data_IF_701558909186
#
_entry.id   IF_701558909186
#
_cell.length_a   1.000
_cell.length_b   1.000
_cell.length_c   1.000
_cell.angle_alpha   90.00
_cell.angle_beta   90.00
_cell.angle_gamma   90.00
#
_symmetry.space_group_name_H-M   'P 1'
#
loop_
_entity.id
_entity.type
_entity.pdbx_description
1 polymer ?
#
# COMPACT_ATOMS: atom_id res chain seq x y z
N UNK A 1 10.57 30.74 -12.00
CA UNK A 1 11.07 29.42 -11.37
C UNK A 1 10.64 28.63 -10.12
N UNK A 2 10.03 27.55 -9.98
CA UNK A 2 9.46 26.89 -8.83
C UNK A 2 10.94 26.74 -8.52
N UNK A 3 11.33 26.73 -7.11
CA UNK A 3 12.59 25.92 -6.66
C UNK A 3 12.36 24.64 -6.54
N UNK A 4 13.43 24.01 -7.23
CA UNK A 4 13.33 22.29 -6.80
C UNK A 4 12.78 21.85 -5.36
N UNK A 5 11.42 21.13 -5.77
CA UNK A 5 10.97 20.31 -4.13
C UNK A 5 12.11 19.71 -3.40
N UNK A 6 13.08 19.89 -2.15
CA UNK A 6 13.89 19.12 -1.89
C UNK A 6 12.89 17.37 -2.28
N UNK A 7 14.19 16.70 -1.90
CA UNK A 7 13.56 15.36 -2.48
C UNK A 7 12.84 14.61 -1.66
N UNK A 8 12.08 13.45 -1.30
CA UNK A 8 11.31 12.99 0.02
C UNK A 8 12.41 12.10 0.60
N UNK A 9 12.82 12.53 1.52
CA UNK A 9 13.38 11.83 2.74
C UNK A 9 12.75 10.59 3.25
N UNK A 10 13.10 9.64 2.54
CA UNK A 10 12.65 8.00 2.68
C UNK A 10 13.63 7.60 4.36
N UNK A 11 12.71 7.01 4.84
CA UNK A 11 13.27 6.40 6.32
C UNK A 11 13.87 5.00 5.92
N UNK A 12 15.34 4.89 5.51
CA UNK A 12 15.29 3.52 5.14
C UNK A 12 16.18 2.59 6.23
N UNK A 13 16.35 3.57 7.84
CA UNK A 13 17.43 3.17 8.84
C UNK A 13 16.17 2.50 10.21
N UNK A 14 15.07 1.87 9.58
CA UNK A 14 14.04 1.66 10.51
C UNK A 14 14.49 0.43 11.19
N UNK A 15 14.46 0.11 12.39
CA UNK A 15 14.75 -0.96 12.96
C UNK A 15 13.79 -1.97 13.21
N UNK A 16 12.97 -2.96 12.62
CA UNK A 16 11.98 -3.49 12.70
C UNK A 16 11.79 -4.27 14.25
N UNK A 17 12.92 -4.68 14.64
CA UNK A 17 12.45 -5.49 15.98
C UNK A 17 11.79 -6.92 15.44
N UNK A 18 12.37 -7.52 14.86
CA UNK A 18 11.30 -8.57 14.10
C UNK A 18 11.07 -9.87 15.01
N UNK A 19 9.50 -9.95 14.83
CA UNK A 19 9.30 -11.36 15.71
C UNK A 19 9.08 -10.67 17.28
N UNK A 20 9.37 -9.62 17.72
CA UNK A 20 9.08 -8.47 18.96
C UNK A 20 7.63 -7.68 18.84
N UNK A 21 6.82 -7.86 20.06
CA UNK A 21 5.88 -6.69 19.99
C UNK A 21 6.56 -5.63 20.48
N UNK A 22 6.57 -4.50 19.90
CA UNK A 22 6.67 -3.26 20.01
C UNK A 22 5.71 -1.82 20.35
N UNK A 23 5.54 -1.40 21.43
CA UNK A 23 4.62 -0.23 21.64
C UNK A 23 4.92 1.21 20.74
N UNK A 24 3.68 1.20 19.80
CA UNK A 24 3.87 1.98 18.49
C UNK A 24 3.06 3.87 18.65
N UNK A 25 1.82 3.20 19.96
CA UNK A 25 0.77 4.38 19.51
C UNK A 25 0.15 3.58 21.12
N UNK A 26 -0.61 4.66 21.63
CA UNK A 26 -1.58 3.93 22.93
C UNK A 26 -2.12 2.88 22.67
N UNK A 27 -2.33 2.21 23.23
CA UNK A 27 -3.10 0.75 22.90
C UNK A 27 -2.60 0.08 21.56
N UNK A 28 -1.31 0.51 21.27
CA UNK A 28 -0.94 -0.07 19.48
C UNK A 28 -0.02 -1.01 19.72
N UNK A 29 0.10 -2.31 19.35
CA UNK A 29 1.38 -2.99 19.32
C UNK A 29 1.99 -3.28 18.50
N UNK A 30 3.29 -3.04 17.30
CA UNK A 30 3.50 -3.64 16.10
C UNK A 30 4.59 -5.15 16.39
N UNK A 31 4.40 -5.46 15.07
CA UNK A 31 4.97 -7.03 15.62
C UNK A 31 5.23 -7.30 13.95
N UNK A 32 6.33 -6.85 13.76
CA UNK A 32 7.26 -7.05 12.03
C UNK A 32 7.58 -8.68 11.84
N UNK A 33 7.24 -9.03 10.65
CA UNK A 33 7.49 -10.69 10.31
C UNK A 33 8.84 -10.39 10.00
N UNK A 34 9.03 -12.24 9.77
CA UNK A 34 10.71 -11.68 9.27
C UNK A 34 10.13 -12.31 8.01
N UNK A 35 9.70 -11.77 7.04
CA UNK A 35 9.39 -11.19 5.30
C UNK A 35 10.41 -10.48 5.10
N UNK A 36 11.55 -10.05 5.61
CA UNK A 36 12.03 -9.25 4.49
C UNK A 36 12.41 -9.20 2.94
N UNK A 37 11.97 -8.04 1.97
CA UNK A 37 12.57 -8.44 0.65
C UNK A 37 12.20 -7.20 -0.18
N UNK A 38 12.28 -7.42 -1.34
CA UNK A 38 12.19 -5.72 -2.19
C UNK A 38 10.87 -4.61 -2.23
N UNK A 39 9.94 -5.93 -1.90
CA UNK A 39 8.17 -4.77 -1.66
C UNK A 39 7.77 -4.64 -0.11
N UNK A 40 8.79 -5.84 0.70
CA UNK A 40 8.16 -5.57 1.81
C UNK A 40 9.31 -4.98 3.18
N UNK A 41 10.30 -4.60 2.32
CA UNK A 41 11.40 -3.73 3.08
C UNK A 41 11.90 -4.73 4.06
N UNK A 42 11.92 -4.51 5.40
CA UNK A 42 12.29 -5.66 6.45
C UNK A 42 11.12 -6.21 7.55
N UNK A 43 10.45 -6.42 6.51
CA UNK A 43 9.18 -7.16 6.68
C UNK A 43 7.89 -6.13 6.92
N UNK A 44 6.30 -7.04 6.70
CA UNK A 44 5.22 -6.71 7.23
C UNK A 44 4.97 -6.37 8.83
N UNK A 45 4.04 -5.76 8.64
CA UNK A 45 3.70 -4.85 10.34
C UNK A 45 2.32 -5.37 10.37
N UNK A 46 2.33 -6.39 11.41
CA UNK A 46 0.99 -6.17 11.64
C UNK A 46 0.96 -5.44 13.23
N UNK A 47 -0.35 -5.02 13.02
CA UNK A 47 -0.55 -3.98 14.30
C UNK A 47 -1.83 -5.03 14.85
N UNK A 48 -1.85 -4.74 16.49
CA UNK A 48 -2.75 -5.28 17.62
C UNK A 48 -3.03 -4.20 18.38
N UNK A 49 -4.69 -3.81 18.36
CA UNK A 49 -5.04 -2.38 18.34
C UNK A 49 -6.21 -2.59 19.87
N UNK A 50 -5.78 -2.50 21.31
CA UNK A 50 -7.00 -2.52 21.96
C UNK A 50 -6.41 -2.40 23.27
N UNK A 51 -6.76 -2.87 24.40
CA UNK A 51 -6.93 -3.41 25.90
C UNK A 51 -7.54 -4.73 26.34
N UNK A 52 -7.82 -4.80 26.65
CA UNK A 52 -8.86 -6.35 27.69
C UNK A 52 -8.91 -7.20 26.29
N UNK A 53 -9.70 -6.48 25.31
CA UNK A 53 -9.92 -7.32 24.12
C UNK A 53 -8.70 -6.55 22.81
N UNK A 54 -8.69 -7.37 21.52
CA UNK A 54 -7.82 -6.84 20.91
C UNK A 54 -8.42 -6.73 19.19
N UNK A 55 -8.53 -5.89 18.07
CA UNK A 55 -7.94 -6.01 16.95
C UNK A 55 -7.18 -6.33 16.35
N UNK A 56 -6.71 -7.31 15.24
CA UNK A 56 -5.32 -7.71 14.89
C UNK A 56 -5.50 -7.14 13.56
N UNK A 57 -4.73 -6.18 13.00
CA UNK A 57 -4.75 -5.45 11.76
C UNK A 57 -3.36 -5.89 10.79
N UNK A 58 -3.63 -6.43 9.89
CA UNK A 58 -2.94 -7.45 8.69
C UNK A 58 -2.15 -8.64 9.33
N UNK A 59 -2.83 -9.84 9.75
CA UNK A 59 -1.40 -10.69 10.06
C UNK A 59 -0.65 -11.46 9.75
N UNK A 60 0.07 -10.99 8.76
CA UNK A 60 0.84 -10.95 7.94
C UNK A 60 0.90 -11.72 6.86
N UNK A 61 2.16 -12.58 6.62
CA UNK A 61 2.51 -13.54 5.75
C UNK A 61 2.32 -15.04 6.28
N UNK A 62 2.33 -16.12 5.89
CA UNK A 62 2.16 -17.63 6.13
C UNK A 62 3.43 -17.88 6.80
N UNK A 63 3.79 -17.30 7.61
CA UNK A 63 4.89 -17.54 8.70
C UNK A 63 4.59 -18.17 10.31
N UNK A 64 5.38 -19.58 10.28
CA UNK A 64 5.13 -20.19 12.00
C UNK A 64 5.60 -19.54 12.96
N UNK A 65 6.84 -18.70 12.45
CA UNK A 65 7.67 -17.60 14.07
C UNK A 65 7.01 -16.31 13.98
N UNK A 66 6.29 -15.86 13.15
CA UNK A 66 5.19 -14.82 13.20
C UNK A 66 3.93 -15.02 13.69
N UNK A 67 3.29 -16.05 13.41
CA UNK A 67 2.26 -16.53 13.93
C UNK A 67 2.40 -16.75 15.60
N UNK A 68 3.42 -17.67 15.83
CA UNK A 68 4.23 -17.21 17.38
C UNK A 68 4.28 -16.35 18.05
N UNK A 69 4.81 -15.32 17.50
CA UNK A 69 4.92 -13.36 17.58
C UNK A 69 3.78 -12.81 17.90
N UNK A 70 2.77 -13.03 17.18
CA UNK A 70 1.24 -12.58 17.20
C UNK A 70 0.58 -13.43 18.27
N UNK A 71 0.64 -14.58 18.74
CA UNK A 71 0.59 -15.09 19.94
C UNK A 71 0.80 -14.52 21.38
N UNK A 72 2.06 -14.26 21.18
CA UNK A 72 2.99 -13.69 22.47
C UNK A 72 2.03 -12.36 22.75
N UNK A 73 2.54 -11.46 21.66
CA UNK A 73 1.85 -10.30 21.28
C UNK A 73 0.21 -10.01 22.17
N UNK A 74 -0.99 -10.82 21.25
CA UNK A 74 -2.36 -11.13 21.76
C UNK A 74 -2.35 -11.71 23.28
N UNK A 75 -1.42 -12.01 23.71
CA UNK A 75 -0.93 -12.59 25.50
C UNK A 75 -2.56 -13.00 25.87
N UNK A 76 -2.95 -13.80 25.15
CA UNK A 76 -4.38 -13.95 25.57
C UNK A 76 -5.86 -14.25 25.58
N UNK A 77 -5.42 -12.55 24.86
CA UNK A 77 -6.71 -11.15 24.86
C UNK A 77 -7.63 -12.08 24.47
N UNK A 78 -8.73 -11.43 23.91
CA UNK A 78 -9.47 -11.92 22.85
C UNK A 78 -9.82 -10.90 21.62
N UNK A 79 -9.34 -11.56 20.45
CA UNK A 79 -9.53 -11.24 19.27
C UNK A 79 -11.24 -11.07 18.70
N UNK A 80 -11.43 -9.60 18.50
CA UNK A 80 -12.79 -9.36 17.93
C UNK A 80 -12.98 -9.67 16.78
N UNK A 81 -11.95 -8.95 16.31
CA UNK A 81 -11.89 -8.87 14.83
C UNK A 81 -10.09 -9.16 13.79
N UNK A 82 -10.29 -9.97 12.95
CA UNK A 82 -9.02 -9.69 12.02
C UNK A 82 -9.55 -8.88 11.03
N UNK A 83 -8.93 -7.77 10.67
CA UNK A 83 -9.02 -6.73 10.15
C UNK A 83 -8.18 -6.08 9.03
N UNK A 84 -8.40 -6.05 7.77
CA UNK A 84 -7.30 -6.02 6.74
C UNK A 84 -7.38 -4.82 5.38
N UNK A 85 -6.21 -4.16 5.57
CA UNK A 85 -5.76 -2.87 4.29
C UNK A 85 -6.48 -3.57 3.10
N UNK A 86 -5.77 -4.80 2.90
CA UNK A 86 -6.07 -4.54 1.57
C UNK A 86 -5.76 -6.03 1.34
N UNK A 87 -5.49 -6.86 0.34
CA UNK A 87 -5.60 -8.24 0.20
C UNK A 87 -4.27 -9.14 -0.49
N UNK A 88 -3.27 -7.83 -0.23
CA UNK A 88 -1.85 -8.96 -0.97
C UNK A 88 -1.44 -9.92 0.51
N UNK A 89 -1.00 -11.07 -0.13
CA UNK A 89 -0.58 -12.51 0.73
C UNK A 89 0.20 -12.03 2.07
N UNK A 90 0.99 -11.36 1.39
CA UNK A 90 1.89 -10.60 2.63
C UNK A 90 1.03 -9.89 4.14
N UNK A 91 0.01 -9.52 3.75
CA UNK A 91 -1.06 -9.26 4.55
C UNK A 91 -1.86 -10.38 5.11
N UNK A 92 -2.31 -11.10 4.38
CA UNK A 92 -3.25 -11.80 4.73
C UNK A 92 -2.92 -13.63 4.72
N UNK A 93 -2.12 -13.94 4.67
CA UNK A 93 -0.97 -15.11 5.01
C UNK A 93 -1.55 -16.11 5.64
N UNK A 94 -1.49 -15.21 6.99
CA UNK A 94 -2.16 -15.94 8.61
C UNK A 94 -3.76 -15.83 8.86
N UNK A 95 -4.56 -14.74 7.74
CA UNK A 95 -5.77 -15.22 7.99
C UNK A 95 -6.54 -15.75 8.55
N UNK A 96 -6.60 -17.03 7.84
CA UNK A 96 -6.89 -18.27 7.90
C UNK A 96 -6.39 -19.53 8.85
N UNK A 97 -5.46 -19.17 9.79
CA UNK A 97 -4.98 -19.82 10.43
C UNK A 97 -5.14 -19.24 12.13
N UNK A 98 -5.33 -17.91 11.88
CA UNK A 98 -5.48 -16.95 13.17
C UNK A 98 -7.27 -16.79 13.46
N UNK A 99 -7.96 -16.90 12.38
CA UNK A 99 -9.39 -17.17 12.28
C UNK A 99 -9.44 -18.77 12.78
N UNK A 100 -9.27 -19.39 12.67
CA UNK A 100 -9.26 -21.25 12.92
C UNK A 100 -8.97 -20.88 14.20
N UNK A 101 -8.18 -20.04 15.08
CA UNK A 101 -7.53 -20.91 16.45
C UNK A 101 -8.37 -19.67 17.09
N UNK A 102 -8.73 -18.46 17.15
CA UNK A 102 -9.72 -17.46 17.39
C UNK A 102 -11.30 -17.57 17.53
N UNK A 103 -11.92 -18.02 16.54
CA UNK A 103 -12.84 -17.37 15.78
C UNK A 103 -13.30 -16.38 15.83
N UNK A 104 -12.50 -15.21 15.51
CA UNK A 104 -12.37 -14.28 15.19
C UNK A 104 -13.55 -13.97 13.48
N UNK A 105 -13.67 -12.79 13.56
CA UNK A 105 -14.19 -12.43 11.88
C UNK A 105 -13.22 -11.80 11.63
N UNK A 106 -13.25 -11.82 10.22
CA UNK A 106 -12.80 -10.85 9.16
C UNK A 106 -13.01 -9.85 8.57
N UNK A 107 -12.52 -8.75 8.84
CA UNK A 107 -13.22 -7.43 8.05
C UNK A 107 -12.38 -6.66 7.01
N UNK A 108 -12.81 -6.39 5.68
CA UNK A 108 -11.95 -5.86 4.78
C UNK A 108 -12.56 -5.30 3.67
N UNK A 109 -12.12 -4.46 2.79
CA UNK A 109 -13.08 -4.18 1.85
C UNK A 109 -13.05 -4.35 0.65
N UNK A 110 -13.86 -5.73 0.66
CA UNK A 110 -13.97 -6.86 -0.48
C UNK A 110 -13.65 -8.02 -0.67
N UNK A 111 -13.41 -8.15 -1.67
CA UNK A 111 -12.82 -9.49 -2.35
C UNK A 111 -11.71 -9.19 -3.20
N UNK A 112 -10.79 -9.64 -3.49
CA UNK A 112 -9.89 -8.87 -4.30
C UNK A 112 -10.69 -8.65 -5.88
N UNK A 113 -10.19 -7.37 -5.86
CA UNK A 113 -10.17 -7.28 -7.62
C UNK A 113 -9.26 -6.38 -8.36
N UNK A 114 -9.43 -6.84 -9.33
CA UNK A 114 -8.62 -5.30 -10.36
C UNK A 114 -8.81 -4.24 -10.26
N UNK A 115 -7.94 -2.92 -10.27
CA UNK A 115 -8.86 -1.35 -10.65
C UNK A 115 -9.63 -1.60 -11.93
N UNK A 116 -9.16 -1.95 -12.59
CA UNK A 116 -9.69 -1.92 -14.26
C UNK A 116 -9.90 -3.72 -14.72
N UNK A 117 -10.74 -4.10 -15.90
CA UNK A 117 -10.71 -4.93 -16.14
C UNK A 117 -9.24 -5.44 -16.68
N UNK A 118 -8.81 -6.64 -17.22
CA UNK A 118 -7.16 -6.79 -17.66
C UNK A 118 -7.93 -7.01 -19.20
N UNK A 119 -6.97 -6.56 -20.01
CA UNK A 119 -6.49 -6.39 -21.23
C UNK A 119 -6.54 -7.54 -21.74
N UNK A 120 -6.66 -7.95 -23.49
CA UNK A 120 -6.29 -9.27 -24.13
C UNK A 120 -5.01 -9.12 -23.72
N UNK A 121 -4.92 -11.13 -23.51
CA UNK A 121 -3.62 -11.20 -22.81
C UNK A 121 -2.43 -10.36 -22.18
N UNK A 122 -3.57 -9.44 -21.37
CA UNK A 122 -2.22 -8.86 -20.56
C UNK A 122 -2.18 -9.06 -18.89
N UNK A 123 -1.02 -9.71 -18.67
CA UNK A 123 -0.23 -10.30 -17.59
C UNK A 123 -0.85 -9.13 -16.35
N UNK A 124 -1.20 -9.58 -15.09
CA UNK A 124 -0.98 -9.17 -13.73
C UNK A 124 0.37 -9.55 -13.02
N UNK A 125 0.91 -8.82 -12.92
CA UNK A 125 2.35 -9.07 -12.47
C UNK A 125 2.96 -9.59 -10.81
N UNK A 126 1.43 -9.15 -10.14
CA UNK A 126 0.76 -9.08 -8.76
C UNK A 126 -0.06 -9.95 -8.31
N UNK A 127 -0.87 -10.86 -9.50
CA UNK A 127 -1.90 -11.77 -9.47
C UNK A 127 -1.38 -13.21 -8.54
N UNK A 128 -0.36 -13.63 -8.43
CA UNK A 128 -0.04 -14.66 -7.60
C UNK A 128 0.51 -14.19 -5.87
N UNK A 129 0.55 -12.54 -5.37
CA UNK A 129 1.02 -12.36 -4.30
C UNK A 129 -0.64 -11.73 -3.69
N UNK A 130 -1.90 -11.74 -4.70
CA UNK A 130 -2.78 -11.27 -4.11
C UNK A 130 -3.69 -12.98 -3.31
N UNK A 131 -4.34 -12.82 -2.61
CA UNK A 131 -5.69 -13.80 -2.24
C UNK A 131 -7.03 -13.25 -2.60
N UNK A 132 -6.77 -14.02 -3.90
CA UNK A 132 -8.20 -14.34 -4.82
C UNK A 132 -9.32 -14.84 -4.14
N UNK A 133 -9.28 -15.82 -2.72
CA UNK A 133 -10.06 -16.74 -2.46
C UNK A 133 -10.48 -16.22 -1.05
N UNK A 134 -10.00 -15.32 -0.46
CA UNK A 134 -10.37 -14.76 0.71
C UNK A 134 -11.45 -14.06 0.63
N UNK A 135 -12.39 -14.59 1.32
CA UNK A 135 -13.99 -13.74 1.60
C UNK A 135 -14.04 -12.71 2.99
N UNK A 136 -14.49 -11.81 3.00
CA UNK A 136 -14.95 -11.12 4.20
C UNK A 136 -16.16 -11.41 5.04
N UNK A 137 -16.33 -11.87 6.66
CA UNK A 137 -17.13 -12.00 7.19
C UNK A 137 -18.37 -10.72 7.09
N UNK A 138 -17.21 -9.65 6.85
CA UNK A 138 -18.00 -8.34 6.82
C UNK A 138 -17.23 -7.34 5.68
N UNK A 139 -18.33 -6.58 5.28
CA UNK A 139 -17.59 -5.65 3.90
C UNK A 139 -17.60 -4.15 4.59
N UNK A 140 -16.49 -3.68 5.35
CA UNK A 140 -16.26 -2.51 5.17
C UNK A 140 -16.12 -1.59 4.26
N UNK A 141 -16.95 -0.27 4.82
CA UNK A 141 -17.57 1.16 3.80
C UNK A 141 -16.27 1.77 4.29
N UNK A 142 -15.99 3.07 3.22
CA UNK A 142 -15.90 4.09 3.22
C UNK A 142 -16.58 5.21 4.45
N UNK A 143 -15.76 5.81 5.26
CA UNK A 143 -16.35 6.50 6.49
C UNK A 143 -17.25 5.78 7.53
N UNK A 144 -17.08 4.39 7.29
CA UNK A 144 -17.36 2.91 8.58
C UNK A 144 -16.51 3.83 9.78
N UNK A 145 -17.48 3.29 10.82
CA UNK A 145 -17.05 3.26 12.41
C UNK A 145 -16.94 1.75 12.58
N UNK A 146 -15.75 1.31 13.17
CA UNK A 146 -16.26 -0.17 13.94
C UNK A 146 -15.15 0.42 15.28
N UNK A 147 -16.08 0.06 16.52
CA UNK A 147 -15.75 -0.14 17.56
C UNK A 147 -15.79 -1.73 18.31
N UNK A 148 -14.84 -1.91 18.94
CA UNK A 148 -14.71 -2.59 19.99
C UNK A 148 -13.55 -3.18 20.63
N UNK A 149 -12.60 -4.31 21.21
CA UNK A 149 -11.73 -3.68 21.61
C UNK A 149 -11.21 -2.94 22.59
N UNK A 150 -12.09 -1.82 23.37
CA UNK A 150 -11.65 -0.96 23.92
C UNK A 150 -10.89 0.15 22.56
N UNK A 151 -10.76 0.36 21.73
CA UNK A 151 -10.71 1.00 20.34
C UNK A 151 -11.49 1.32 19.59
N UNK A 152 -11.66 2.75 18.87
CA UNK A 152 -12.64 2.52 17.19
C UNK A 152 -12.01 2.99 16.52
N UNK A 153 -11.93 2.65 15.21
CA UNK A 153 -11.47 2.73 14.13
C UNK A 153 -12.31 3.53 13.05
N UNK A 154 -11.63 4.49 12.02
CA UNK A 154 -12.59 4.98 11.41
C UNK A 154 -12.03 4.17 9.96
N UNK A 155 -12.51 4.01 9.27
CA UNK A 155 -12.63 3.17 7.56
C UNK A 155 -12.40 4.16 6.86
N UNK A 156 -11.45 4.11 6.05
CA UNK A 156 -10.97 5.22 4.93
C UNK A 156 -10.57 4.79 3.48
N UNK A 157 -11.37 4.90 2.38
CA UNK A 157 -11.16 3.61 1.41
C UNK A 157 -9.93 4.74 0.95
N UNK A 158 -8.81 3.69 0.49
CA UNK A 158 -7.27 4.42 -0.55
C UNK A 158 -6.81 3.49 -1.06
N UNK A 159 -8.20 3.06 -2.11
CA UNK A 159 -7.82 2.40 -2.98
C UNK A 159 -6.56 3.15 -4.37
N UNK A 160 -5.81 2.23 -4.99
CA UNK A 160 -4.96 2.62 -5.42
C UNK A 160 -3.29 2.18 -5.85
N UNK A 161 -3.20 1.03 -4.67
CA UNK A 161 -1.73 0.32 -4.78
C UNK A 161 -2.61 -0.97 -4.96
N UNK A 162 -3.49 -1.31 -4.87
CA UNK A 162 -4.89 -1.95 -5.38
C UNK A 162 -6.25 -1.66 -4.91
N UNK A 163 -7.35 -2.40 -5.89
CA UNK A 163 -8.64 -2.02 -5.59
C UNK A 163 -9.49 -1.93 -4.31
N UNK A 164 -9.57 -2.69 -3.63
CA UNK A 164 -9.73 -2.76 -2.57
C UNK A 164 -9.04 -2.23 -1.21
N UNK A 165 -7.90 -1.30 -1.55
CA UNK A 165 -7.32 -0.73 -0.11
C UNK A 165 -8.17 -0.17 0.64
N UNK A 166 -7.94 -0.05 2.11
CA UNK A 166 -8.28 0.88 3.40
C UNK A 166 -6.90 1.20 3.65
N UNK A 167 -7.80 2.30 4.77
CA UNK A 167 -6.39 2.98 5.70
C UNK A 167 -7.66 3.23 6.64
N UNK A 168 -7.11 3.14 8.32
CA UNK A 168 -8.04 3.13 9.51
C UNK A 168 -7.28 4.26 10.37
N UNK A 169 -8.17 5.25 10.85
CA UNK A 169 -7.91 6.26 11.55
C UNK A 169 -8.01 5.72 13.03
N UNK A 170 -7.11 5.34 13.93
CA UNK A 170 -7.40 5.25 15.20
C UNK A 170 -8.43 6.38 16.19
N UNK A 171 -9.61 6.27 15.97
CA UNK A 171 -10.16 7.37 16.87
C UNK A 171 -9.57 7.58 17.87
N UNK A 172 -9.96 9.25 17.82
CA UNK A 172 -9.58 9.97 19.73
C UNK A 172 -8.26 10.05 19.57
N UNK A 173 -7.64 9.76 18.38
CA UNK A 173 -5.91 10.02 18.17
C UNK A 173 -5.24 10.53 16.98
N UNK A 174 -3.87 10.85 16.91
CA UNK A 174 -3.19 11.39 15.69
C UNK A 174 -3.04 10.29 14.85
N UNK A 175 -3.26 8.82 15.10
CA UNK A 175 -2.83 8.14 14.63
C UNK A 175 -3.72 7.37 12.80
N UNK A 176 -3.08 7.00 12.41
CA UNK A 176 -3.48 6.19 10.99
C UNK A 176 -2.36 5.45 10.67
N UNK A 177 -3.55 3.77 10.82
CA UNK A 177 -3.06 2.69 9.70
C UNK A 177 -2.91 3.19 8.33
N UNK A 178 -1.71 2.99 7.27
CA UNK A 178 -2.23 3.56 6.02
C UNK A 178 -1.82 2.34 4.97
N UNK A 179 -1.64 1.12 5.78
CA UNK A 179 -1.30 -0.12 4.95
C UNK A 179 -0.08 0.33 4.32
N UNK A 180 -0.36 -0.16 2.59
CA UNK A 180 0.88 -0.18 1.64
C UNK A 180 0.36 1.49 0.67
N UNK A 181 -0.55 2.34 0.85
CA UNK A 181 -1.12 3.11 0.70
C UNK A 181 0.40 4.36 0.66
N UNK A 182 0.39 4.62 1.82
CA UNK A 182 2.06 5.70 2.00
C UNK A 182 2.65 4.95 3.07
N UNK A 183 4.16 4.88 2.51
CA UNK A 183 4.92 4.00 3.35
C UNK A 183 6.15 5.14 3.52
N UNK A 184 6.94 4.42 4.88
CA UNK A 184 7.79 5.59 5.37
C UNK A 184 9.21 5.62 4.34
N UNK A 185 9.67 4.04 3.72
CA UNK A 185 10.85 3.59 3.09
C UNK A 185 11.04 3.69 1.78
N UNK A 186 10.16 3.85 1.11
CA UNK A 186 9.65 4.24 -0.09
C UNK A 186 8.28 4.80 -0.96
N UNK A 187 8.30 4.86 -2.03
CA UNK A 187 7.01 5.21 -2.54
C UNK A 187 5.97 3.99 -3.19
N UNK A 188 4.90 3.63 -2.64
CA UNK A 188 4.22 2.86 -2.97
C UNK A 188 4.02 2.39 -4.62
N UNK A 189 4.28 0.74 -4.43
CA UNK A 189 4.23 0.27 -5.70
C UNK A 189 2.99 0.27 -6.35
N UNK A 190 2.52 1.17 -7.84
CA UNK A 190 0.88 1.10 -8.32
C UNK A 190 0.82 -0.28 -8.96
N UNK A 191 0.71 -1.33 -9.14
CA UNK A 191 0.72 -2.06 -10.14
C UNK A 191 -0.63 -2.46 -10.84
N UNK A 192 -0.64 -2.05 -12.21
CA UNK A 192 -1.47 -1.80 -13.26
C UNK A 192 -1.61 -3.11 -14.27
N UNK A 193 -2.89 -4.45 -13.71
CA UNK A 193 -4.17 -3.99 -13.58
C UNK A 193 -4.73 -3.52 -12.31
N UNK A 194 -4.12 -4.45 -10.77
CA UNK A 194 -4.75 -4.30 -9.97
C UNK A 194 -4.50 -3.00 -9.12
N UNK A 195 -3.63 -1.98 -9.74
CA UNK A 195 -3.85 -0.73 -9.22
C UNK A 195 -4.28 0.01 -9.94
N UNK A 196 -4.27 1.58 -9.57
CA UNK A 196 -4.70 2.68 -10.26
C UNK A 196 -4.19 4.21 -9.89
N UNK A 197 -3.01 4.67 -10.65
CA UNK A 197 -2.52 5.88 -10.23
C UNK A 197 -3.44 6.68 -9.99
N UNK A 198 -4.43 6.99 -11.06
CA UNK A 198 -5.61 8.13 -10.71
C UNK A 198 -6.37 7.87 -9.34
N UNK A 199 -6.71 6.48 -8.82
CA UNK A 199 -7.17 6.15 -7.85
C UNK A 199 -5.86 6.70 -6.69
N UNK A 200 -4.72 6.04 -6.71
CA UNK A 200 -4.24 6.78 -6.21
C UNK A 200 -3.78 8.45 -5.42
N UNK A 201 -3.60 8.98 -6.55
CA UNK A 201 -3.28 10.69 -6.33
C UNK A 201 -4.79 10.79 -5.37
N UNK A 202 -5.81 10.27 -6.10
CA UNK A 202 -7.16 11.10 -5.09
C UNK A 202 -6.90 10.74 -3.46
N UNK A 203 -7.12 9.19 -3.57
CA UNK A 203 -6.18 9.19 -2.48
C UNK A 203 -5.47 9.17 -1.53
N UNK A 204 -4.46 9.97 -2.16
CA UNK A 204 -3.29 10.86 -1.09
C UNK A 204 -4.10 12.15 -0.94
N UNK A 205 -4.69 12.96 -1.90
CA UNK A 205 -5.61 14.43 -2.01
C UNK A 205 -6.03 13.96 -0.62
N UNK A 206 -7.00 12.96 -0.29
CA UNK A 206 -8.36 12.49 0.65
C UNK A 206 -7.30 12.49 1.93
N UNK A 207 -6.43 11.99 2.19
CA UNK A 207 -5.57 11.33 3.08
C UNK A 207 -4.88 12.71 3.89
N UNK A 208 -4.11 13.33 3.22
CA UNK A 208 -3.91 14.77 3.61
C UNK A 208 -5.10 15.61 3.98
N UNK A 209 -6.61 16.00 3.17
CA UNK A 209 -7.15 16.71 4.22
C UNK A 209 -7.74 15.79 5.23
N UNK A 210 -7.54 14.89 6.24
CA UNK A 210 -7.58 14.24 7.31
C UNK A 210 -7.06 14.34 8.43
N UNK A 211 -7.46 14.66 9.59
CA UNK A 211 -7.29 14.90 10.97
C UNK A 211 -6.04 14.86 11.34
N UNK A 212 -5.37 13.10 11.13
CA UNK A 212 -4.61 12.19 11.79
C UNK A 212 -3.19 12.58 11.36
N UNK A 213 -2.30 12.88 12.39
CA UNK A 213 -0.88 13.59 11.56
C UNK A 213 0.29 12.37 11.95
N UNK A 214 0.17 11.28 12.43
CA UNK A 214 1.22 9.97 12.60
C UNK A 214 0.10 8.93 11.84
N UNK A 215 1.15 8.08 10.66
CA UNK A 215 1.21 7.35 9.94
C UNK A 215 1.75 6.14 10.42
N UNK A 216 0.92 5.07 10.65
CA UNK A 216 1.56 3.69 10.50
C UNK A 216 1.16 2.71 9.68
N UNK A 217 2.64 2.82 8.75
CA UNK A 217 2.32 1.85 7.62
C UNK A 217 2.69 0.28 7.68
N UNK A 218 2.48 -0.01 6.88
CA UNK A 218 2.16 -2.03 6.81
C UNK A 218 3.81 -2.25 6.61
N UNK A 219 4.61 -1.62 6.13
CA UNK A 219 6.11 -1.65 5.83
C UNK A 219 7.05 -0.44 6.54
N UNK A 220 8.37 -0.54 7.08
CA UNK A 220 8.58 0.23 7.56
C UNK A 220 8.69 1.03 8.84
N UNK A 221 9.07 2.12 8.87
CA UNK A 221 8.76 2.92 10.65
C UNK A 221 7.80 3.58 10.32
N UNK A 222 7.19 4.44 11.73
CA UNK A 222 6.26 5.43 11.76
C UNK A 222 6.67 6.74 11.09
N UNK A 223 5.54 7.45 10.66
CA UNK A 223 5.71 8.53 9.99
C UNK A 223 5.13 9.74 10.54
N UNK A 224 6.17 10.53 11.20
CA UNK A 224 5.51 11.51 12.79
C UNK A 224 4.96 13.14 12.05
N UNK A 225 5.11 13.24 10.76
CA UNK A 225 4.68 14.21 9.80
C UNK A 225 4.20 13.55 8.69
N UNK A 226 2.70 12.98 8.75
CA UNK A 226 2.10 12.17 7.70
C UNK A 226 1.45 12.91 6.95
N UNK A 227 0.70 14.34 7.21
CA UNK A 227 0.29 15.19 6.29
C UNK A 227 1.11 15.61 5.00
N UNK A 228 2.45 16.28 6.09
CA UNK A 228 3.96 16.85 5.04
C UNK A 228 4.60 15.76 3.95
N UNK A 229 4.43 14.58 4.70
CA UNK A 229 4.81 13.36 4.10
C UNK A 229 4.08 12.78 2.90
N UNK A 230 2.82 12.82 3.00
CA UNK A 230 1.66 12.82 1.98
C UNK A 230 1.67 13.39 1.17
N UNK A 231 1.98 14.74 1.35
CA UNK A 231 1.95 16.04 0.29
C UNK A 231 3.59 15.80 -0.71
N UNK A 232 4.49 15.30 0.33
CA UNK A 232 5.60 15.18 -0.62
C UNK A 232 5.55 13.92 -1.59
N UNK A 233 4.87 13.12 -1.29
CA UNK A 233 4.60 12.18 -2.07
C UNK A 233 3.46 12.62 -3.65
N UNK A 234 2.80 12.92 -3.01
CA UNK A 234 1.81 13.52 -3.96
C UNK A 234 2.67 14.71 -5.07
N UNK A 235 3.36 15.47 -4.56
CA UNK A 235 4.48 16.02 -5.03
C UNK A 235 5.34 15.53 -5.98
N UNK A 236 5.95 14.01 -5.19
CA UNK A 236 6.84 13.35 -6.11
C UNK A 236 6.08 12.15 -7.45
N UNK A 237 4.82 12.08 -7.33
CA UNK A 237 4.38 11.54 -8.39
C UNK A 237 3.85 12.50 -9.59
N UNK A 238 3.87 13.62 -9.06
CA UNK A 238 3.73 14.44 -10.29
C UNK A 238 4.62 14.95 -11.10
N UNK A 239 5.64 14.98 -10.35
CA UNK A 239 7.21 15.30 -10.96
C UNK A 239 7.40 14.27 -11.82
N UNK A 240 7.14 12.71 -11.12
CA UNK A 240 7.36 11.34 -12.11
C UNK A 240 5.98 11.35 -13.81
N UNK A 241 5.27 12.12 -13.54
CA UNK A 241 4.22 12.19 -14.71
C UNK A 241 4.70 13.85 -15.35
N UNK A 242 5.55 14.78 -15.30
CA UNK A 242 6.20 15.38 -15.61
C UNK A 242 7.38 14.86 -16.67
N UNK A 243 8.48 13.79 -16.01
CA UNK A 243 9.17 13.16 -16.57
C UNK A 243 8.99 12.09 -17.84
N UNK A 244 7.58 11.54 -17.43
CA UNK A 244 7.48 10.89 -18.25
C UNK A 244 7.19 11.31 -19.89
N UNK A 245 6.28 12.51 -19.50
CA UNK A 245 6.07 13.40 -20.38
C UNK A 245 6.91 14.08 -21.44
N UNK A 246 8.08 14.20 -20.63
CA UNK A 246 9.64 14.61 -21.20
C UNK A 246 10.25 13.66 -21.72
N UNK A 247 10.27 12.34 -21.15
CA UNK A 247 10.69 11.22 -21.81
C UNK A 247 10.19 10.73 -23.01
N UNK A 248 8.77 11.16 -23.36
CA UNK A 248 8.27 10.53 -24.35
C UNK A 248 8.20 11.72 -25.52
N UNK A 249 8.30 12.80 -25.83
CA UNK A 249 8.63 14.30 -26.08
C UNK A 249 10.00 14.04 -26.31
N UNK A 250 10.88 13.31 -26.21
CA UNK A 250 12.55 12.96 -26.21
C UNK A 250 12.89 11.59 -27.01
N UNK A 251 11.02 10.78 -27.74
CA UNK A 251 11.56 9.95 -28.31
C UNK A 251 11.31 8.74 -27.67
N UNK A 252 11.31 8.57 -26.05
CA UNK A 252 10.89 7.09 -25.42
C UNK A 252 9.52 6.90 -26.04
N UNK A 253 9.31 5.40 -26.10
CA UNK A 253 8.39 4.62 -26.96
C UNK A 253 8.23 3.39 -26.27
N UNK A 254 8.97 2.52 -25.41
CA UNK A 254 8.61 1.92 -24.59
C UNK A 254 8.84 2.05 -22.80
N UNK A 255 8.23 1.14 -21.93
CA UNK A 255 8.51 1.35 -20.66
C UNK A 255 9.89 1.14 -20.15
N UNK A 256 10.31 0.20 -21.58
CA UNK A 256 11.84 0.27 -20.33
C UNK A 256 13.20 1.59 -21.32
N UNK A 257 12.65 2.18 -22.16
CA UNK A 257 13.02 3.13 -22.57
C UNK A 257 12.72 4.54 -21.43
N UNK A 258 11.29 4.61 -21.33
CA UNK A 258 11.28 5.65 -20.47
C UNK A 258 12.07 5.31 -18.95
N UNK A 259 12.64 4.11 -18.31
CA UNK A 259 12.79 3.67 -17.04
C UNK A 259 14.25 3.43 -17.14
N UNK A 260 15.17 3.57 -18.42
CA UNK A 260 16.22 4.33 -18.69
C UNK A 260 16.52 5.28 -18.35
N UNK A 261 15.30 6.34 -19.08
CA UNK A 261 15.45 7.98 -18.99
C UNK A 261 15.00 8.20 -17.40
N UNK A 262 14.20 8.08 -16.52
CA UNK A 262 14.08 8.37 -15.59
C UNK A 262 14.48 8.26 -14.21
N UNK A 263 15.22 6.57 -14.87
CA UNK A 263 15.72 5.94 -13.31
C UNK A 263 17.22 5.35 -14.18
N UNK A 264 18.09 6.07 -14.64
CA UNK A 264 20.02 5.70 -15.24
C UNK A 264 20.78 4.57 -14.64
N UNK A 265 20.73 4.97 -13.47
CA UNK A 265 21.05 3.70 -11.98
C UNK A 265 20.52 3.01 -11.24
N UNK A 266 19.25 2.91 -12.17
CA UNK A 266 18.30 1.76 -11.25
C UNK A 266 18.83 0.26 -11.23
N UNK A 267 19.44 -0.02 -9.85
CA UNK A 267 19.71 -1.73 -9.78
C UNK A 267 18.73 -2.84 -10.50
N UNK A 268 19.56 -3.63 -11.46
CA UNK A 268 18.88 -4.82 -12.26
C UNK A 268 17.41 -5.21 -11.30
N UNK A 269 17.36 -5.69 -10.02
CA UNK A 269 15.78 -5.98 -8.83
C UNK A 269 15.26 -4.97 -9.26
N UNK A 270 15.12 -3.78 -9.11
CA UNK A 270 14.20 -2.78 -8.97
C UNK A 270 13.23 -2.47 -10.24
N UNK A 271 14.31 -2.97 -11.31
CA UNK A 271 13.73 -2.31 -12.72
C UNK A 271 12.15 -3.44 -12.96
N UNK A 272 11.62 -4.57 -12.39
CA UNK A 272 10.34 -4.91 -12.89
C UNK A 272 9.46 -3.89 -11.90
N UNK A 273 9.65 -3.62 -10.74
CA UNK A 273 8.94 -2.61 -9.60
C UNK A 273 8.89 -0.79 -10.43
N UNK A 274 10.20 -0.87 -11.13
CA UNK A 274 9.79 0.98 -12.16
C UNK A 274 9.17 0.52 -12.73
N UNK A 275 9.26 -0.74 -13.88
CA UNK A 275 8.44 -0.47 -14.96
C UNK A 275 6.66 -0.56 -14.84
N UNK A 276 6.50 -1.52 -13.41
CA UNK A 276 4.90 -1.22 -12.88
C UNK A 276 4.59 -0.12 -12.47
N UNK A 277 5.02 0.79 -12.29
CA UNK A 277 4.86 1.98 -11.70
C UNK A 277 4.71 3.12 -12.90
N UNK A 278 5.95 3.05 -13.81
CA UNK A 278 5.73 3.40 -15.16
C UNK A 278 4.88 3.01 -15.40
N UNK A 279 4.38 2.15 -15.94
CA UNK A 279 3.19 2.13 -16.45
C UNK A 279 2.00 2.45 -15.95
N UNK A 280 1.71 2.32 -14.76
CA UNK A 280 0.36 3.19 -14.21
C UNK A 280 0.65 4.78 -14.48
N UNK A 281 1.69 5.28 -14.37
CA UNK A 281 1.97 6.38 -14.70
C UNK A 281 1.67 6.87 -16.48
N UNK A 282 2.30 6.04 -17.33
CA UNK A 282 1.69 6.23 -18.40
C UNK A 282 0.49 6.05 -19.18
N UNK A 283 -0.60 4.88 -18.33
CA UNK A 283 -1.74 4.79 -18.66
C UNK A 283 -2.81 6.02 -17.96
N UNK A 284 -2.39 6.47 -16.90
CA UNK A 284 -3.02 7.85 -16.10
C UNK A 284 -2.78 8.98 -16.66
N UNK A 285 -1.37 9.06 -17.42
CA UNK A 285 -1.36 10.29 -18.58
C UNK A 285 -2.14 10.14 -19.78
N UNK A 286 -2.25 9.20 -20.62
CA UNK A 286 -2.89 8.41 -21.60
C UNK A 286 -4.33 9.11 -21.66
N UNK A 287 -4.98 8.20 -20.32
CA UNK A 287 -6.03 8.93 -19.94
C UNK A 287 -6.70 10.19 -20.10
N UNK A 288 -5.60 11.06 -19.53
CA UNK A 288 -6.03 12.46 -19.62
C UNK A 288 -5.09 13.27 -21.11
N UNK A 289 -5.17 12.27 -22.00
CA UNK A 289 -4.78 12.85 -23.25
C UNK A 289 -3.06 13.76 -23.48
N UNK A 290 -2.46 13.90 -22.10
CA UNK A 290 -0.93 14.29 -22.15
C UNK A 290 0.15 13.41 -22.74
N UNK A 291 -0.38 12.24 -23.17
CA UNK A 291 0.26 11.21 -24.03
C UNK A 291 -0.44 10.45 -24.82
N UNK A 292 0.25 10.26 -26.05
CA UNK A 292 -1.04 8.76 -26.49
C UNK A 292 -0.12 7.50 -26.24
N UNK A 293 -1.08 6.63 -26.44
CA UNK A 293 -0.79 5.09 -25.90
C UNK A 293 -1.21 4.20 -26.65
N UNK A 294 -0.38 3.01 -27.13
CA UNK A 294 -0.79 2.41 -28.21
C UNK A 294 -0.38 0.98 -27.52
N UNK A 295 -1.22 0.15 -27.45
CA UNK A 295 -1.70 -0.79 -26.65
C UNK A 295 -1.13 -2.18 -27.28
N UNK A 296 -0.20 -2.28 -27.73
CA UNK A 296 0.24 -3.61 -28.64
C UNK A 296 -0.29 -4.94 -27.57
N UNK A 297 0.13 -6.03 -27.89
CA UNK A 297 -0.21 -7.65 -27.43
C UNK A 297 0.51 -7.75 -26.19
N UNK A 298 1.61 -7.27 -26.37
CA UNK A 298 2.99 -7.67 -25.05
C UNK A 298 3.24 -6.44 -24.39
N UNK A 299 3.28 -5.41 -25.00
CA UNK A 299 4.21 -3.82 -24.87
C UNK A 299 2.96 -2.66 -24.74
N UNK A 300 3.52 -1.91 -23.55
CA UNK A 300 2.88 -0.53 -23.64
C UNK A 300 3.77 0.28 -24.72
N UNK A 301 2.97 0.93 -26.14
CA UNK A 301 3.37 1.67 -26.87
C UNK A 301 3.28 3.14 -26.69
N UNK A 302 4.26 3.86 -26.03
CA UNK A 302 3.84 5.56 -26.01
C UNK A 302 4.47 6.53 -26.87
N UNK A 303 3.39 7.42 -27.01
CA UNK A 303 3.53 8.85 -28.07
C UNK A 303 3.66 9.98 -27.79
N UNK A 304 3.77 11.06 -28.32
CA UNK A 304 3.47 12.12 -27.88
C UNK A 304 1.80 12.60 -27.87
N UNK A 305 1.21 13.57 -27.22
CA UNK A 305 0.03 13.59 -27.65
C UNK A 305 -0.20 14.55 -29.20
N UNK A 306 -1.10 13.97 -30.05
CA UNK A 306 -1.27 15.19 -31.02
C UNK A 306 -2.22 15.91 -30.72
N UNK A 307 -1.74 16.92 -30.86
CA UNK A 307 -2.17 18.62 -30.77
C UNK A 307 -3.48 18.51 -31.33
#
# INVERSE_FOLDING_TARGET
MVAPNPPIAFDTDFNPETGRPVPVAPSVVRVTAPNAGPYTFKGTNTFIAGGDSVLVLDPGPDDPAHLAALRLAIGGRRVEAIVLTHTHRDHTGLVRRLKAETGAPVWFGGRHRASRQRRFLEIDPVASDSDWTLEPDRVLADGERIATGGVALEVIATPGHCANHLAFGLAGTPWLFTGDHIMGWNSTLVPVPDGSMSDYLRSLEKVIGLAWQHYLPAHGGAIVDGPAYACALLRHREMRNLQVVAAVEAGARTLSQLQRRIYPSLSLALRPAAQMTLKAHAEYLADRGRIGAAKGLFCLTVFPSRT
#
